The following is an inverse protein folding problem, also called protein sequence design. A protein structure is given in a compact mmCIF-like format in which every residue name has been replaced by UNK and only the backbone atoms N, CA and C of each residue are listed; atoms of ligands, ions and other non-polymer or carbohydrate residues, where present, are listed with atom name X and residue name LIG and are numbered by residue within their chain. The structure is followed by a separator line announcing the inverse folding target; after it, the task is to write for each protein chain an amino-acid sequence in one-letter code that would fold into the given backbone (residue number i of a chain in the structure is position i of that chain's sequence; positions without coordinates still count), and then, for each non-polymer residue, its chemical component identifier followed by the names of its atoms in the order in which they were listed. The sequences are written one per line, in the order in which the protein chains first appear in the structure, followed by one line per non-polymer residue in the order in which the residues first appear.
data_IF_288648204901
#
_entry.id   IF_288648204901
#
_cell.length_a   1.000
_cell.length_b   1.000
_cell.length_c   1.000
_cell.angle_alpha   90.00
_cell.angle_beta   90.00
_cell.angle_gamma   90.00
#
_symmetry.space_group_name_H-M   'P 1'
#
loop_
_entity.id
_entity.type
_entity.pdbx_description
1 polymer ?
#
# COMPACT_ATOMS: atom_id res chain seq x y z
N UNK A 1 -19.92 -9.05 16.85
CA UNK A 1 -18.45 -9.37 16.44
C UNK A 1 -17.97 -10.33 18.05
N UNK A 2 -17.15 -10.81 17.51
CA UNK A 2 -16.56 -11.88 18.38
C UNK A 2 -17.39 -12.94 19.13
N UNK A 3 -17.62 -14.04 18.04
CA UNK A 3 -17.89 -15.29 18.60
C UNK A 3 -16.89 -15.85 19.39
N UNK A 4 -16.92 -15.59 20.85
CA UNK A 4 -16.15 -16.33 21.84
C UNK A 4 -15.51 -17.59 21.08
N UNK A 5 -14.90 -17.98 20.74
CA UNK A 5 -13.76 -18.98 20.79
C UNK A 5 -13.77 -19.69 21.82
N UNK A 6 -13.99 -21.22 21.98
CA UNK A 6 -14.19 -22.06 23.13
C UNK A 6 -12.48 -21.23 23.57
N UNK A 7 -12.02 -21.12 24.88
CA UNK A 7 -10.34 -20.92 25.11
C UNK A 7 -9.53 -22.02 24.52
N UNK A 8 -9.93 -23.40 24.32
CA UNK A 8 -9.31 -24.26 23.77
C UNK A 8 -8.77 -24.06 21.87
N UNK A 9 -9.87 -23.59 21.76
CA UNK A 9 -10.02 -23.16 20.17
C UNK A 9 -8.99 -22.03 19.66
N UNK A 10 -8.78 -20.57 20.82
CA UNK A 10 -8.69 -19.53 20.89
C UNK A 10 -6.93 -20.03 20.98
N UNK A 11 -6.41 -20.75 21.83
CA UNK A 11 -5.31 -20.80 22.05
C UNK A 11 -4.67 -21.70 20.78
N UNK A 12 -5.11 -22.58 19.88
CA UNK A 12 -4.89 -23.13 18.93
C UNK A 12 -4.77 -22.36 17.98
N UNK A 13 -5.48 -21.28 17.47
CA UNK A 13 -5.73 -20.33 16.54
C UNK A 13 -4.39 -19.12 16.92
N UNK A 14 -4.27 -18.84 18.35
CA UNK A 14 -2.91 -18.16 18.94
C UNK A 14 -1.33 -19.18 18.26
N UNK A 15 -1.08 -19.75 18.55
CA UNK A 15 0.00 -20.78 18.36
C UNK A 15 0.28 -20.87 17.00
N UNK A 16 -0.85 -21.14 15.98
CA UNK A 16 -1.20 -20.87 14.65
C UNK A 16 -0.59 -19.41 14.05
N UNK A 17 -1.17 -18.63 14.49
CA UNK A 17 -0.79 -17.05 14.05
C UNK A 17 0.97 -16.62 14.69
N UNK A 18 1.26 -16.91 15.70
CA UNK A 18 2.56 -16.61 16.28
C UNK A 18 3.69 -17.40 15.80
N UNK A 19 3.50 -18.34 14.45
CA UNK A 19 4.06 -19.50 13.78
C UNK A 19 5.34 -18.52 13.44
N UNK A 20 6.14 -18.83 12.58
CA UNK A 20 7.35 -17.97 11.97
C UNK A 20 6.60 -17.70 10.69
N UNK A 21 6.17 -18.42 10.21
CA UNK A 21 5.61 -18.93 8.90
C UNK A 21 4.67 -18.05 8.32
N UNK A 22 3.89 -16.70 9.18
CA UNK A 22 3.02 -15.97 10.05
C UNK A 22 3.29 -14.71 9.67
N UNK A 23 4.75 -14.16 10.29
CA UNK A 23 5.04 -13.44 10.65
C UNK A 23 6.00 -12.46 9.49
N UNK A 24 5.59 -12.23 8.17
CA UNK A 24 5.84 -11.76 7.61
C UNK A 24 6.46 -10.37 7.49
N UNK A 25 7.94 -9.99 7.54
CA UNK A 25 8.47 -9.03 8.05
C UNK A 25 7.83 -7.61 7.16
N UNK A 26 7.06 -6.90 7.46
CA UNK A 26 6.43 -5.38 7.12
C UNK A 26 7.52 -4.37 6.89
N UNK A 27 8.19 -4.32 5.92
CA UNK A 27 9.24 -2.93 5.57
C UNK A 27 8.11 -1.91 5.94
N UNK A 28 8.36 -0.96 6.74
CA UNK A 28 8.00 -0.03 7.02
C UNK A 28 7.00 1.11 6.02
N UNK A 29 5.93 1.50 5.80
CA UNK A 29 4.93 2.15 5.03
C UNK A 29 6.04 3.48 4.83
N UNK A 30 6.72 3.75 3.61
CA UNK A 30 7.25 4.60 3.11
C UNK A 30 6.22 6.35 2.41
N UNK A 31 5.51 6.78 3.32
CA UNK A 31 4.26 7.99 2.64
C UNK A 31 4.86 8.90 2.04
N UNK A 32 5.58 9.31 1.89
CA UNK A 32 6.63 10.04 1.05
C UNK A 32 7.17 9.52 -0.15
N UNK A 33 7.26 8.51 -0.53
CA UNK A 33 6.86 7.55 -1.90
C UNK A 33 6.25 7.78 -2.56
N UNK A 34 4.94 7.19 -1.79
CA UNK A 34 3.77 6.89 -2.27
C UNK A 34 3.56 8.54 -2.93
N UNK A 35 3.79 9.93 -2.09
CA UNK A 35 3.27 10.93 -2.54
C UNK A 35 4.22 11.49 -3.72
N UNK A 36 5.42 10.65 -3.60
CA UNK A 36 6.40 11.85 -4.67
C UNK A 36 6.11 10.90 -6.45
N UNK A 37 5.47 9.89 -5.99
CA UNK A 37 5.17 8.71 -7.39
C UNK A 37 3.88 9.51 -7.85
N UNK A 38 2.91 9.76 -6.75
CA UNK A 38 1.48 10.55 -6.85
C UNK A 38 1.52 11.65 -7.62
N UNK A 39 2.13 12.89 -7.07
CA UNK A 39 2.51 13.91 -7.53
C UNK A 39 3.28 14.41 -9.13
N UNK A 40 4.40 13.39 -8.85
CA UNK A 40 5.00 13.27 -10.42
C UNK A 40 4.73 13.02 -11.26
N UNK A 41 3.36 11.79 -11.45
CA UNK A 41 2.87 11.38 -12.82
C UNK A 41 2.16 12.70 -12.83
N UNK A 42 1.40 13.48 -12.11
CA UNK A 42 0.10 14.63 -12.36
C UNK A 42 0.99 15.57 -13.23
N UNK A 43 2.30 15.83 -12.67
CA UNK A 43 3.12 16.87 -12.84
C UNK A 43 4.01 16.57 -14.56
N UNK A 44 3.89 15.39 -14.36
CA UNK A 44 4.50 14.80 -15.94
C UNK A 44 3.77 14.85 -16.72
N UNK A 45 2.71 14.50 -16.50
CA UNK A 45 1.20 13.71 -17.30
C UNK A 45 0.86 15.38 -17.57
N UNK A 46 0.93 16.56 -16.79
CA UNK A 46 0.28 17.90 -17.14
C UNK A 46 1.30 18.74 -18.03
N UNK A 47 2.63 18.53 -17.87
CA UNK A 47 3.78 19.48 -18.72
C UNK A 47 3.93 18.44 -20.13
N UNK A 48 3.26 16.85 -20.36
CA UNK A 48 3.29 16.53 -21.60
C UNK A 48 2.09 17.23 -22.25
N UNK A 49 1.13 17.02 -21.63
CA UNK A 49 0.04 17.94 -22.19
C UNK A 49 -0.05 19.74 -22.46
N UNK A 50 0.68 19.97 -21.85
CA UNK A 50 1.08 21.35 -22.36
C UNK A 50 1.80 21.54 -23.39
N UNK A 51 2.69 20.81 -23.72
CA UNK A 51 3.96 20.56 -24.53
C UNK A 51 3.12 19.86 -25.79
N UNK A 52 2.35 19.08 -25.90
CA UNK A 52 1.89 18.64 -27.28
C UNK A 52 0.29 19.72 -27.05
N UNK A 53 0.24 20.22 -26.61
CA UNK A 53 -0.89 21.40 -26.71
C UNK A 53 -0.43 22.60 -27.85
N UNK A 54 1.08 22.54 -27.36
CA UNK A 54 1.73 23.71 -27.68
C UNK A 54 1.87 23.71 -28.95
N UNK A 55 2.77 22.68 -29.20
CA UNK A 55 2.64 21.73 -30.81
C UNK A 55 1.83 21.90 -31.89
N UNK A 56 0.61 21.83 -31.66
CA UNK A 56 -0.84 22.07 -32.09
C UNK A 56 -0.65 23.37 -32.28
N UNK A 57 -0.72 24.75 -31.56
CA UNK A 57 -1.53 25.83 -32.02
C UNK A 57 -0.36 26.43 -32.32
N UNK A 58 0.72 25.85 -32.18
CA UNK A 58 2.00 26.98 -32.65
C UNK A 58 1.96 26.62 -34.29
#
# INVERSE_FOLDING_TARGET
MSSRLNPQDQQRVDSYLESPIHQVPRRPFKVWILLALVAGSVLVLGLLSRMLGQLVVA
#
